data_IF_253726470087
#
_entry.id   IF_253726470087
#
_cell.length_a   1.000
_cell.length_b   1.000
_cell.length_c   1.000
_cell.angle_alpha   90.00
_cell.angle_beta   90.00
_cell.angle_gamma   90.00
#
_symmetry.space_group_name_H-M   'P 1'
#
loop_
_entity.id
_entity.type
_entity.pdbx_description
1 polymer ?
#
# COMPACT_ATOMS: atom_id res chain seq x y z
N UNK A 1 3.96 -11.08 15.50
CA UNK A 1 4.46 -12.55 15.31
C UNK A 1 4.39 -13.09 14.11
N UNK A 2 5.65 -12.14 13.37
CA UNK A 2 5.38 -12.78 11.87
C UNK A 2 6.17 -14.11 11.82
N UNK A 3 5.31 -14.80 11.10
CA UNK A 3 6.59 -16.79 11.00
C UNK A 3 6.29 -16.81 8.98
N UNK A 4 7.70 -17.08 9.09
CA UNK A 4 7.93 -16.80 7.42
C UNK A 4 8.38 -18.33 7.66
N UNK A 5 7.08 -19.31 6.76
CA UNK A 5 7.39 -20.11 5.81
C UNK A 5 7.29 -19.74 4.24
N UNK A 6 8.69 -20.49 3.89
CA UNK A 6 8.94 -20.10 2.40
C UNK A 6 8.18 -20.22 1.44
N UNK A 7 6.56 -21.15 1.94
CA UNK A 7 6.48 -22.12 0.80
C UNK A 7 4.74 -20.57 0.35
N UNK A 8 4.52 -19.80 0.86
CA UNK A 8 3.34 -18.91 1.10
C UNK A 8 3.12 -17.90 1.76
N UNK A 9 4.12 -16.46 1.28
CA UNK A 9 3.84 -15.34 1.47
C UNK A 9 2.46 -14.90 1.61
N UNK A 10 1.12 -14.55 2.44
CA UNK A 10 0.06 -14.09 2.80
C UNK A 10 0.18 -12.67 2.08
N UNK A 11 -0.65 -12.52 0.98
CA UNK A 11 -0.99 -11.80 0.21
C UNK A 11 -2.01 -10.94 0.43
N UNK A 12 -2.02 -9.54 0.77
CA UNK A 12 -2.43 -8.34 1.21
C UNK A 12 -3.26 -7.95 -0.31
N UNK A 13 -4.47 -7.55 -0.01
CA UNK A 13 -5.33 -7.03 -1.03
C UNK A 13 -5.09 -5.23 -0.89
N UNK A 14 -3.93 -5.18 -2.35
CA UNK A 14 -3.87 -3.86 -2.91
C UNK A 14 -4.21 -3.59 -3.89
N UNK A 15 -5.03 -2.67 -4.53
CA UNK A 15 -5.73 -1.90 -5.53
C UNK A 15 -5.15 -1.10 -6.51
N UNK A 16 -5.23 -0.50 -7.34
CA UNK A 16 -4.95 0.41 -8.18
C UNK A 16 -5.79 1.59 -7.96
N UNK A 17 -5.87 2.31 -7.32
CA UNK A 17 -7.17 3.47 -7.43
C UNK A 17 -6.53 4.92 -8.13
N UNK A 18 -7.28 5.36 -8.24
CA UNK A 18 -6.98 6.87 -9.20
C UNK A 18 -7.45 8.06 -8.36
N UNK A 19 -6.77 9.16 -8.32
CA UNK A 19 -7.44 10.59 -7.72
C UNK A 19 -7.21 11.51 -8.84
N UNK A 20 -8.19 12.26 -9.38
CA UNK A 20 -7.68 12.87 -11.14
C UNK A 20 -7.46 12.04 -11.93
N UNK A 21 -6.46 11.99 -12.31
CA UNK A 21 -5.27 11.83 -13.27
C UNK A 21 -4.12 10.94 -12.68
N UNK A 22 -4.27 10.77 -11.19
CA UNK A 22 -2.95 10.10 -11.18
C UNK A 22 -3.69 8.80 -10.07
N UNK A 23 -2.40 7.52 -10.57
CA UNK A 23 -2.69 6.42 -10.42
C UNK A 23 -2.02 6.41 -8.86
N UNK A 24 -2.73 5.55 -8.10
CA UNK A 24 -2.16 5.45 -6.50
C UNK A 24 -2.63 4.11 -6.11
N UNK A 25 -1.48 3.64 -5.25
CA UNK A 25 -1.76 2.42 -4.58
C UNK A 25 -2.73 2.82 -3.47
N UNK A 26 -3.80 1.31 -3.16
CA UNK A 26 -4.68 1.74 -2.32
C UNK A 26 -4.28 0.29 -1.46
N UNK A 27 -4.00 0.09 0.08
CA UNK A 27 -3.87 -1.09 0.58
C UNK A 27 -5.20 -1.15 1.28
N UNK A 28 -6.15 -2.09 1.62
CA UNK A 28 -7.49 -2.33 2.32
C UNK A 28 -5.97 -3.76 3.80
N UNK A 29 -7.08 -2.71 4.88
CA UNK A 29 -6.20 -3.27 5.92
C UNK A 29 -7.02 -3.37 7.04
N UNK A 30 -7.49 -4.46 7.31
CA UNK A 30 -8.16 -4.56 8.49
C UNK A 30 -7.72 -4.55 9.76
N UNK A 31 -6.54 -3.97 9.59
CA UNK A 31 -5.59 -3.51 10.99
C UNK A 31 -5.86 -2.25 11.35
N UNK A 32 -5.69 -1.54 10.55
CA UNK A 32 -6.35 -0.08 10.71
C UNK A 32 -7.29 0.64 11.00
N UNK A 33 -7.38 1.04 11.97
CA UNK A 33 -9.23 1.76 12.43
C UNK A 33 -9.51 2.60 11.52
N UNK A 34 -8.40 3.90 11.18
CA UNK A 34 -9.04 4.69 10.04
C UNK A 34 -7.84 4.68 8.81
N UNK A 35 -8.77 5.57 7.61
CA UNK A 35 -8.13 5.68 6.77
C UNK A 35 -6.95 6.65 6.38
N UNK A 36 -5.74 6.72 5.70
CA UNK A 36 -4.61 7.24 5.65
C UNK A 36 -3.92 7.67 4.41
N UNK A 37 -3.42 8.95 4.22
CA UNK A 37 -2.70 9.21 2.99
C UNK A 37 -1.63 9.42 3.73
N UNK A 38 -0.11 9.53 2.56
CA UNK A 38 0.95 9.59 2.82
C UNK A 38 1.25 11.47 2.87
N UNK A 39 1.47 12.00 3.54
CA UNK A 39 1.73 13.54 3.30
C UNK A 39 2.56 13.75 2.08
N UNK A 40 3.42 12.55 1.95
CA UNK A 40 4.09 13.43 0.84
C UNK A 40 3.69 13.36 -0.69
N UNK A 41 2.27 12.45 -0.72
CA UNK A 41 1.61 12.16 -2.10
C UNK A 41 0.29 13.95 -1.99
N UNK A 42 -0.27 13.99 -0.84
CA UNK A 42 -0.33 15.31 -0.02
C UNK A 42 0.00 16.40 -0.99
N UNK A 43 1.44 16.59 -0.88
CA UNK A 43 2.29 17.75 -0.89
C UNK A 43 2.47 17.94 -2.33
N UNK A 44 2.71 16.29 -2.66
CA UNK A 44 2.84 16.58 -4.26
C UNK A 44 2.03 16.67 -5.27
N UNK A 45 0.52 16.38 -4.94
CA UNK A 45 -0.58 16.42 -6.06
C UNK A 45 -1.61 17.86 -5.43
N UNK A 46 -0.70 18.94 -4.10
CA UNK A 46 -1.34 19.96 -3.99
C UNK A 46 -3.08 19.47 -3.30
N UNK A 47 -2.87 17.99 -2.56
CA UNK A 47 -4.73 18.02 -2.39
C UNK A 47 -4.81 18.90 -0.79
N UNK A 48 -6.11 19.42 -0.87
CA UNK A 48 -6.16 20.69 0.24
C UNK A 48 -6.01 19.96 1.45
N UNK A 49 -5.97 20.39 2.85
CA UNK A 49 -5.82 19.50 4.29
C UNK A 49 -6.49 20.63 5.27
N UNK A 50 -6.70 19.98 5.74
CA UNK A 50 -7.22 21.05 7.67
C UNK A 50 -6.74 20.23 8.65
N UNK A 51 -6.38 20.98 9.64
CA UNK A 51 -6.23 21.01 10.58
C UNK A 51 -7.07 20.56 11.77
N UNK A 52 -6.71 19.55 12.39
CA UNK A 52 -7.49 18.42 13.55
C UNK A 52 -6.55 18.92 15.00
N UNK A 53 -7.70 17.96 15.95
CA UNK A 53 -7.04 17.93 17.47
C UNK A 53 -5.79 17.06 17.04
N UNK A 54 -4.40 17.50 17.53
CA UNK A 54 -3.56 16.21 17.02
C UNK A 54 -3.85 14.83 17.95
N UNK A 55 -3.44 13.58 17.59
CA UNK A 55 -3.61 12.49 17.87
C UNK A 55 -2.22 11.82 17.40
N UNK A 56 -2.24 10.33 18.01
CA UNK A 56 -0.89 9.42 17.98
C UNK A 56 -1.97 8.35 17.75
N UNK A 57 -0.96 7.24 16.37
CA UNK A 57 -1.43 6.30 15.67
C UNK A 57 0.08 5.57 15.89
N UNK A 58 -0.23 4.61 16.17
CA UNK A 58 0.81 3.31 16.88
C UNK A 58 0.48 2.72 15.46
N UNK A 59 1.67 2.50 14.97
CA UNK A 59 1.88 1.14 13.43
C UNK A 59 2.57 0.09 14.04
N UNK A 60 2.61 -0.88 13.03
CA UNK A 60 2.79 -2.24 12.63
C UNK A 60 3.83 -2.57 13.38
N UNK A 61 5.08 -1.38 12.65
CA UNK A 61 6.56 -1.62 13.41
C UNK A 61 7.17 -1.17 14.45
N UNK A 62 6.20 -1.01 15.08
CA UNK A 62 6.33 -0.93 17.15
C UNK A 62 6.24 0.96 16.77
N UNK A 63 6.24 1.90 16.15
CA UNK A 63 6.56 3.20 15.69
C UNK A 63 5.21 4.01 16.19
N UNK A 64 4.78 5.29 16.70
CA UNK A 64 4.48 6.18 16.76
C UNK A 64 4.06 7.54 15.68
N UNK A 65 3.52 7.33 15.00
CA UNK A 65 3.37 8.70 14.76
C UNK A 65 2.13 9.63 15.39
N UNK A 66 2.14 10.92 14.82
CA UNK A 66 1.72 11.79 14.81
C UNK A 66 0.89 12.61 13.93
N UNK A 67 -0.68 12.58 13.99
CA UNK A 67 -1.46 13.33 13.12
C UNK A 67 -1.63 14.29 13.54
N UNK A 68 -1.57 15.31 12.29
CA UNK A 68 -1.95 16.92 12.73
C UNK A 68 -2.90 17.72 12.08
N UNK A 69 -3.23 16.55 10.90
CA UNK A 69 -4.17 17.13 9.73
C UNK A 69 -4.93 15.79 8.46
N UNK A 70 -6.18 16.44 8.41
CA UNK A 70 -6.61 15.47 7.75
C UNK A 70 -7.13 16.06 5.92
N UNK A 71 -7.14 15.28 5.04
CA UNK A 71 -7.96 15.48 3.70
C UNK A 71 -9.25 15.34 3.86
N UNK A 72 -10.68 15.53 3.42
CA UNK A 72 -11.67 15.99 3.64
C UNK A 72 -12.34 15.76 2.30
N UNK A 73 -13.02 14.48 1.89
CA UNK A 73 -13.97 14.18 1.05
C UNK A 73 -13.22 14.30 -0.55
N UNK A 74 -12.29 13.25 -0.24
CA UNK A 74 -11.51 13.10 -1.47
C UNK A 74 -11.42 12.35 -2.02
N UNK A 75 -12.06 12.24 -3.66
CA UNK A 75 -12.71 11.58 -4.63
C UNK A 75 -11.46 10.42 -4.66
N UNK A 76 -11.72 9.19 -4.45
CA UNK A 76 -10.74 8.09 -5.30
C UNK A 76 -11.90 7.26 -5.87
N UNK A 77 -11.28 6.98 -7.56
CA UNK A 77 -11.89 5.62 -7.82
C UNK A 77 -11.15 4.32 -7.78
N UNK A 78 -11.64 3.84 -7.61
CA UNK A 78 -11.40 1.79 -7.46
C UNK A 78 -12.02 1.05 -8.81
N UNK A 79 -11.25 0.48 -9.78
CA UNK A 79 -11.60 -0.31 -10.54
C UNK A 79 -12.90 0.47 -11.30
N UNK A 80 -13.71 1.79 -11.44
CA UNK A 80 -14.38 2.52 -11.96
C UNK A 80 -15.05 2.72 -11.10
N UNK A 81 -15.44 2.40 -9.59
CA UNK A 81 -16.12 2.75 -8.27
C UNK A 81 -15.53 4.33 -7.97
N UNK A 82 -16.35 5.51 -7.80
CA UNK A 82 -15.87 6.24 -7.26
C UNK A 82 -16.05 6.05 -5.97
N UNK A 83 -15.41 6.54 -4.80
CA UNK A 83 -15.60 6.60 -3.38
C UNK A 83 -15.37 8.35 -2.57
N UNK A 84 -15.84 8.32 -1.33
CA UNK A 84 -15.12 10.01 -1.09
C UNK A 84 -14.44 9.02 0.08
N UNK A 85 -13.50 9.76 0.32
CA UNK A 85 -12.75 9.55 1.76
C UNK A 85 -12.85 10.43 2.57
N UNK A 86 -12.60 10.30 4.39
CA UNK A 86 -11.84 11.75 5.01
C UNK A 86 -10.85 10.68 5.17
N UNK A 87 -9.20 11.38 4.77
CA UNK A 87 -8.11 11.08 5.03
C UNK A 87 -7.31 11.42 5.68
N UNK A 88 -6.91 10.74 6.90
CA UNK A 88 -5.95 11.22 7.56
C UNK A 88 -4.78 11.06 7.59
N UNK A 89 -3.74 12.45 7.40
CA UNK A 89 -2.50 12.43 6.38
C UNK A 89 -1.24 11.88 7.91
N UNK A 90 -0.24 11.08 7.42
CA UNK A 90 0.79 10.49 8.27
C UNK A 90 1.97 10.76 7.26
N UNK A 91 3.28 10.45 7.64
CA UNK A 91 4.78 9.50 7.29
C UNK A 91 4.66 8.71 6.86
N UNK A 92 4.16 7.97 6.27
CA UNK A 92 4.25 6.83 6.13
C UNK A 92 4.80 5.98 4.85
N UNK A 93 5.55 4.70 5.13
CA UNK A 93 6.48 4.22 3.21
C UNK A 93 5.50 3.28 3.10
N UNK A 94 5.56 3.04 2.05
CA UNK A 94 4.45 1.91 1.19
C UNK A 94 3.36 2.23 0.31
N UNK A 95 2.55 1.67 0.44
CA UNK A 95 1.23 2.09 -0.15
C UNK A 95 0.63 3.49 0.54
N UNK A 96 0.06 4.70 -0.81
CA UNK A 96 -0.19 5.54 -0.55
C UNK A 96 -1.33 6.26 -0.14
N UNK A 97 -2.58 5.13 -0.36
CA UNK A 97 -3.68 5.15 0.70
C UNK A 97 -3.92 3.98 1.06
N UNK A 98 -4.38 3.98 2.55
CA UNK A 98 -4.50 2.64 3.37
C UNK A 98 -5.62 2.70 3.87
N UNK A 99 -6.88 2.11 3.52
CA UNK A 99 -8.36 2.06 4.10
C UNK A 99 -8.51 1.20 4.99
N UNK A 100 -8.94 1.29 6.09
CA UNK A 100 -9.29 0.56 7.40
C UNK A 100 -11.00 0.87 7.33
N UNK A 101 -11.38 0.62 9.22
CA UNK A 101 -12.25 -0.26 9.33
C UNK A 101 -13.41 1.43 9.24
N UNK A 102 -12.55 2.46 9.39
CA UNK A 102 -13.45 3.63 9.33
C UNK A 102 -14.31 3.29 7.23
N UNK A 103 -13.28 2.88 6.40
CA UNK A 103 -14.50 2.79 5.36
C UNK A 103 -15.02 1.42 5.08
N UNK A 104 -14.21 0.19 5.55
CA UNK A 104 -14.99 -0.91 5.76
C UNK A 104 -15.91 -1.26 6.25
N UNK A 105 -16.77 -0.57 7.09
CA UNK A 105 -17.55 -0.66 8.19
C UNK A 105 -18.83 0.23 7.27
N UNK A 106 -18.78 0.54 5.96
CA UNK A 106 -19.89 1.47 5.37
C UNK A 106 -20.26 0.47 4.42
N UNK A 107 -19.64 -0.52 4.12
CA UNK A 107 -20.03 -1.51 3.16
C UNK A 107 -20.52 -2.49 3.78
N UNK A 108 -20.83 -2.68 5.22
CA UNK A 108 -21.63 -3.45 5.95
C UNK A 108 -20.82 -4.95 5.78
N UNK A 109 -22.06 -5.96 5.07
CA UNK A 109 -20.94 -7.15 4.39
C UNK A 109 -20.01 -7.17 3.48
N UNK A 110 -18.77 -7.78 3.52
CA UNK A 110 -18.16 -7.88 3.08
C UNK A 110 -17.54 -9.37 2.67
N UNK A 111 -17.46 -9.50 1.57
CA UNK A 111 -17.23 -11.12 0.69
C UNK A 111 -15.69 -10.98 0.36
N UNK A 112 -14.51 -11.78 1.09
CA UNK A 112 -13.03 -11.57 0.58
C UNK A 112 -12.79 -12.71 0.12
N UNK A 113 -12.61 -13.10 -0.94
CA UNK A 113 -11.24 -14.01 -1.69
C UNK A 113 -10.08 -13.66 -1.11
N UNK A 114 -9.44 -14.52 -0.56
CA UNK A 114 -7.68 -14.14 -0.16
C UNK A 114 -7.08 -15.00 -1.86
N UNK A 115 -7.33 -15.56 -1.67
CA UNK A 115 -6.84 -16.68 -2.82
C UNK A 115 -7.05 -16.14 -4.21
N UNK A 116 -8.05 -15.53 -4.86
CA UNK A 116 -8.28 -14.64 -5.99
C UNK A 116 -7.98 -13.50 -5.73
N UNK A 117 -7.85 -12.75 -4.44
CA UNK A 117 -7.66 -11.17 -4.07
C UNK A 117 -8.86 -10.25 -3.89
N UNK A 118 -10.14 -10.93 -3.86
CA UNK A 118 -11.20 -10.63 -4.59
C UNK A 118 -11.96 -9.94 -2.80
N UNK A 119 -12.65 -8.63 -3.29
CA UNK A 119 -13.49 -8.19 -2.56
C UNK A 119 -14.90 -8.13 -2.67
N UNK A 120 -15.94 -8.67 -2.53
CA UNK A 120 -17.02 -8.17 -2.90
C UNK A 120 -17.98 -7.69 -2.00
N UNK A 121 -18.83 -6.35 -2.08
CA UNK A 121 -19.97 -5.80 -1.18
C UNK A 121 -21.03 -5.01 -2.08
N UNK A 122 -21.60 -4.77 -1.35
CA UNK A 122 -22.74 -3.91 -1.94
C UNK A 122 -22.66 -2.62 -2.11
N UNK A 123 -22.74 -1.50 -2.77
CA UNK A 123 -22.84 -0.36 -2.76
C UNK A 123 -24.23 0.30 -3.72
N UNK A 124 -24.75 1.41 -2.86
CA UNK A 124 -25.43 1.96 -3.89
C UNK A 124 -26.28 1.31 -4.76
N UNK A 125 -26.55 0.01 -4.19
CA UNK A 125 -27.71 -0.89 -4.77
C UNK A 125 -26.98 -1.86 -5.96
N UNK A 126 -26.18 -1.71 -5.98
CA UNK A 126 -25.03 -2.38 -7.01
C UNK A 126 -23.96 -3.21 -6.32
N UNK A 127 -24.49 -4.60 -6.57
CA UNK A 127 -22.92 -5.46 -6.31
C UNK A 127 -21.65 -4.80 -6.78
N UNK A 128 -20.49 -4.60 -6.36
CA UNK A 128 -19.21 -4.17 -6.41
C UNK A 128 -18.31 -5.10 -5.92
N UNK A 129 -17.61 -5.31 -7.26
CA UNK A 129 -15.88 -6.40 -6.73
C UNK A 129 -14.69 -6.00 -7.28
N UNK A 130 -14.26 -5.72 -6.09
CA UNK A 130 -12.57 -5.22 -6.07
C UNK A 130 -12.00 -6.88 -6.30
N UNK A 131 -10.72 -6.38 -7.10
CA UNK A 131 -9.74 -7.35 -7.76
C UNK A 131 -8.26 -6.45 -6.96
N UNK A 132 -7.68 -6.97 -6.12
CA UNK A 132 -6.21 -7.08 -5.53
C UNK A 132 -5.21 -7.30 -6.71
N UNK A 133 -4.21 -6.44 -7.18
CA UNK A 133 -3.11 -6.72 -7.72
C UNK A 133 -2.02 -7.90 -7.21
N UNK A 134 -2.07 -9.34 -8.15
CA UNK A 134 -1.44 -10.29 -7.61
C UNK A 134 0.57 -9.79 -7.84
N UNK A 135 0.70 -8.78 -8.57
CA UNK A 135 1.89 -8.40 -9.06
C UNK A 135 2.23 -7.13 -8.87
N UNK A 136 2.86 -6.85 -7.74
CA UNK A 136 4.00 -5.84 -7.98
C UNK A 136 4.03 -5.86 -9.20
N UNK A 137 3.77 -4.92 -10.29
CA UNK A 137 4.75 -4.37 -11.80
C UNK A 137 5.96 -3.46 -10.74
N UNK A 138 7.35 -4.13 -10.55
CA UNK A 138 8.04 -3.79 -10.70
C UNK A 138 8.74 -3.65 -11.96
N UNK A 139 8.30 -2.66 -12.43
CA UNK A 139 9.37 -2.19 -13.89
C UNK A 139 10.16 -1.44 -13.46
N UNK A 140 11.89 -2.12 -14.04
CA UNK A 140 13.03 -1.92 -13.94
C UNK A 140 13.02 -0.43 -14.04
N UNK A 141 13.66 0.27 -12.68
CA UNK A 141 13.38 1.58 -12.68
C UNK A 141 15.37 2.33 -13.59
N UNK A 142 15.20 2.82 -14.34
CA UNK A 142 16.60 3.16 -14.88
C UNK A 142 17.32 4.64 -13.36
N UNK A 143 18.59 4.63 -13.60
CA UNK A 143 19.51 5.22 -12.65
C UNK A 143 18.67 6.69 -12.66
N UNK A 144 18.52 6.95 -13.14
CA UNK A 144 17.71 8.22 -13.49
C UNK A 144 16.50 8.42 -11.94
N UNK A 145 15.82 7.49 -12.43
CA UNK A 145 15.02 7.04 -11.72
C UNK A 145 14.98 6.75 -9.88
N UNK A 146 16.14 5.99 -9.87
CA UNK A 146 17.05 5.68 -9.07
C UNK A 146 17.39 6.77 -7.75
N UNK A 147 18.52 7.83 -8.25
CA UNK A 147 18.52 8.78 -8.06
C UNK A 147 17.50 9.91 -7.61
N UNK A 148 16.48 9.71 -8.45
CA UNK A 148 15.45 10.42 -8.27
C UNK A 148 14.54 10.23 -6.60
N UNK A 149 14.59 9.15 -6.39
CA UNK A 149 13.85 7.78 -5.25
C UNK A 149 14.93 8.59 -4.05
N UNK A 150 16.56 8.81 -4.27
CA UNK A 150 17.19 8.67 -3.40
C UNK A 150 17.30 9.98 -2.71
N UNK A 151 16.89 10.73 -3.85
CA UNK A 151 17.20 12.80 -3.83
C UNK A 151 15.57 12.95 -2.32
N UNK A 152 14.51 11.99 -2.94
CA UNK A 152 13.22 12.43 -2.60
C UNK A 152 13.27 11.66 -0.99
N UNK A 153 13.83 10.74 -0.24
CA UNK A 153 13.85 10.10 0.53
C UNK A 153 12.65 9.09 0.64
N UNK A 154 12.55 8.75 -0.82
CA UNK A 154 11.36 7.63 -1.09
C UNK A 154 12.34 6.16 -1.19
N UNK A 155 13.22 5.73 -0.21
CA UNK A 155 13.72 4.41 -0.62
C UNK A 155 13.92 4.21 0.85
N UNK A 156 12.98 3.03 1.13
CA UNK A 156 12.72 2.47 2.34
C UNK A 156 14.06 1.38 2.91
N UNK A 157 14.89 1.25 1.87
CA UNK A 157 15.73 0.25 2.16
C UNK A 157 16.35 -0.08 0.39
N UNK A 158 17.99 0.06 1.29
CA UNK A 158 18.37 -0.71 -0.51
C UNK A 158 19.15 -2.09 -0.20
N UNK A 159 18.87 -3.23 -0.55
CA UNK A 159 19.44 -4.01 -0.60
C UNK A 159 20.44 -4.70 -1.74
N UNK A 160 21.45 -5.15 -1.59
CA UNK A 160 22.31 -5.42 -2.61
C UNK A 160 22.51 -6.96 -2.29
N UNK A 161 22.49 -7.92 -3.45
CA UNK A 161 22.54 -9.39 -3.92
C UNK A 161 23.58 -9.93 -4.75
N UNK A 162 24.89 -10.46 -3.83
CA UNK A 162 25.72 -11.13 -4.81
C UNK A 162 25.33 -12.27 -4.92
N UNK A 163 25.68 -13.28 -6.10
CA UNK A 163 25.80 -14.62 -6.06
C UNK A 163 27.31 -15.27 -6.20
N UNK A 164 27.38 -15.76 -4.96
CA UNK A 164 28.65 -16.42 -4.98
C UNK A 164 28.61 -17.70 -5.71
N UNK A 165 29.10 -17.93 -7.04
CA UNK A 165 29.22 -19.44 -7.18
C UNK A 165 29.39 -20.74 -6.40
N UNK A 166 28.45 -21.33 -6.52
CA UNK A 166 28.64 -22.80 -5.59
C UNK A 166 30.09 -23.23 -6.80
N UNK A 167 31.16 -23.61 -5.92
CA UNK A 167 32.15 -24.14 -6.07
C UNK A 167 31.88 -25.70 -6.43
N UNK A 168 31.64 -26.30 -7.66
CA UNK A 168 31.11 -27.85 -7.81
C UNK A 168 33.06 -28.44 -7.75
N UNK A 169 32.93 -29.23 -6.86
CA UNK A 169 34.03 -30.44 -6.33
C UNK A 169 33.63 -31.48 -7.84
N UNK A 170 34.70 -31.12 -8.34
CA UNK A 170 34.68 -32.03 -9.33
C UNK A 170 35.61 -32.37 -9.24
N UNK A 171 35.95 -34.09 -8.13
CA UNK A 171 36.73 -34.91 -8.29
C UNK A 171 36.62 -35.81 -9.76
N UNK A 172 37.33 -35.04 -10.02
CA UNK A 172 37.84 -36.41 -11.26
C UNK A 172 39.90 -36.03 -11.52
N UNK A 173 40.76 -36.52 -10.80
CA UNK A 173 42.25 -37.23 -10.85
C UNK A 173 42.05 -37.92 -11.91
N UNK A 174 42.97 -37.14 -12.96
CA UNK A 174 43.40 -38.18 -13.93
C UNK A 174 44.45 -39.00 -13.49
N UNK A 175 44.56 -40.43 -14.63
CA UNK A 175 45.48 -41.84 -14.51
C UNK A 175 45.78 -42.15 -13.48
#
# INVERSE_FOLDING_TARGET
>A
MLAFDGQHTPKTICLQGTYQSHKLQVLLDNGSTHNFIQERLVSNLGISKVDIKPFHVYVGNGEVLTCLSKCVNIPITLQGHEFQFDLYILTIKGAEVVLGIQWLELLSQVITDHKQLTMTFQWEGKQVQLKGESHFNFEPLCTRQLKRLEACDSIASLLYMKASGLAGNDDHNPQ
#
